data_IF_031217721910
#
_entry.id   IF_031217721910
#
_cell.length_a   1.000
_cell.length_b   1.000
_cell.length_c   1.000
_cell.angle_alpha   90.00
_cell.angle_beta   90.00
_cell.angle_gamma   90.00
#
_symmetry.space_group_name_H-M   'P 1'
#
loop_
_entity.id
_entity.type
_entity.pdbx_description
1 polymer ?
#
# COMPACT_ATOMS: atom_id res chain seq x y z
N UNK A 1 -23.49 -13.32 6.59
CA UNK A 1 -23.31 -12.39 5.44
C UNK A 1 -21.91 -12.00 5.70
N UNK A 2 -20.98 -11.74 6.97
CA UNK A 2 -19.64 -11.31 7.38
C UNK A 2 -18.49 -12.23 6.75
N UNK A 3 -18.82 -13.43 7.13
CA UNK A 3 -18.22 -14.54 6.33
C UNK A 3 -17.94 -14.35 4.85
N UNK A 4 -18.81 -14.19 4.08
CA UNK A 4 -17.92 -14.04 2.48
C UNK A 4 -17.23 -13.22 2.07
N UNK A 5 -17.22 -12.01 2.71
CA UNK A 5 -16.34 -10.26 2.30
C UNK A 5 -15.11 -10.98 2.41
N UNK A 6 -14.84 -11.78 3.91
CA UNK A 6 -13.58 -12.48 4.52
C UNK A 6 -13.01 -12.71 3.46
N UNK A 7 -13.50 -14.23 2.77
CA UNK A 7 -12.76 -15.31 1.67
C UNK A 7 -12.46 -14.74 0.40
N UNK A 8 -13.11 -13.55 0.34
CA UNK A 8 -13.09 -12.72 -1.29
C UNK A 8 -11.69 -11.68 -0.85
N UNK A 9 -11.31 -11.25 0.20
CA UNK A 9 -10.45 -10.63 0.81
C UNK A 9 -9.43 -11.41 0.94
N UNK A 10 -9.21 -12.18 1.40
CA UNK A 10 -8.26 -13.25 1.58
C UNK A 10 -7.57 -13.97 0.15
N UNK A 11 -8.59 -14.28 -0.65
CA UNK A 11 -8.28 -14.14 -2.37
C UNK A 11 -7.64 -13.00 -2.78
N UNK A 12 -8.20 -11.75 -2.66
CA UNK A 12 -7.39 -11.37 -3.23
C UNK A 12 -5.70 -10.52 -2.60
N UNK A 13 -5.70 -10.60 -1.05
CA UNK A 13 -4.00 -10.96 -0.97
C UNK A 13 -3.83 -11.96 -0.56
N UNK A 14 -3.98 -13.27 -1.42
CA UNK A 14 -3.43 -14.30 -1.88
C UNK A 14 -2.58 -14.00 -3.54
N UNK A 15 -3.82 -13.27 -4.24
CA UNK A 15 -3.75 -12.86 -5.65
C UNK A 15 -2.56 -11.58 -5.48
N UNK A 16 -2.51 -10.74 -4.42
CA UNK A 16 -1.87 -9.56 -4.38
C UNK A 16 -0.32 -9.81 -5.39
N UNK A 17 0.60 -10.92 -4.59
CA UNK A 17 2.07 -11.15 -5.28
C UNK A 17 2.10 -11.42 -6.34
N UNK A 18 0.83 -12.10 -7.21
CA UNK A 18 1.22 -11.99 -9.15
C UNK A 18 1.61 -11.05 -9.35
N UNK A 19 1.41 -9.60 -9.32
CA UNK A 19 1.66 -8.31 -9.46
C UNK A 19 3.69 -8.42 -9.77
N UNK A 20 4.07 -9.38 -8.73
CA UNK A 20 5.95 -9.49 -8.63
C UNK A 20 6.18 -9.96 -10.27
N UNK A 21 5.32 -10.41 -10.83
CA UNK A 21 6.09 -11.23 -11.95
C UNK A 21 5.56 -10.04 -12.98
N UNK A 22 5.05 -8.80 -13.26
CA UNK A 22 4.81 -7.88 -14.05
C UNK A 22 6.34 -7.52 -14.34
N UNK A 23 6.20 -6.66 -15.78
CA UNK A 23 7.67 -5.92 -16.16
C UNK A 23 7.29 -4.52 -15.84
N UNK A 24 8.24 -3.65 -15.06
CA UNK A 24 8.22 -1.99 -14.69
C UNK A 24 8.02 -2.26 -13.55
N UNK A 25 7.35 -0.77 -13.07
CA UNK A 25 7.31 -0.10 -12.04
C UNK A 25 5.66 -0.23 -11.17
N UNK A 26 5.53 -0.72 -10.17
CA UNK A 26 4.06 -1.10 -10.10
C UNK A 26 3.40 0.31 -10.41
N UNK A 27 2.32 0.07 -10.79
CA UNK A 27 1.39 1.02 -11.06
C UNK A 27 1.13 1.87 -8.85
N UNK A 28 1.38 3.39 -9.24
CA UNK A 28 1.31 4.20 -8.30
C UNK A 28 2.77 4.63 -7.65
N UNK A 29 3.63 3.54 -7.93
CA UNK A 29 5.18 3.91 -7.65
C UNK A 29 5.99 4.59 -8.43
N UNK A 30 5.70 5.00 -9.22
CA UNK A 30 6.32 6.00 -10.29
C UNK A 30 6.49 7.04 -9.42
N UNK A 31 8.16 7.61 -9.80
CA UNK A 31 9.20 8.58 -9.66
C UNK A 31 9.09 9.68 -10.58
N UNK A 32 9.52 10.90 -10.15
CA UNK A 32 9.29 11.94 -11.24
C UNK A 32 9.83 11.57 -12.23
N UNK A 33 11.32 10.78 -12.17
CA UNK A 33 11.84 10.42 -13.52
C UNK A 33 10.84 9.50 -14.51
N UNK A 34 10.67 8.23 -13.48
CA UNK A 34 9.33 7.87 -14.32
C UNK A 34 8.79 8.07 -15.15
N UNK A 35 8.00 8.84 -14.27
CA UNK A 35 6.80 10.48 -14.97
C UNK A 35 7.43 10.82 -16.34
N UNK A 36 8.70 11.58 -16.28
CA UNK A 36 9.19 11.82 -17.54
C UNK A 36 9.75 10.83 -18.79
N UNK A 37 9.89 9.97 -17.91
CA UNK A 37 10.34 8.93 -19.36
C UNK A 37 8.81 8.39 -20.13
N UNK A 38 7.72 7.93 -19.24
CA UNK A 38 6.79 7.72 -19.54
C UNK A 38 5.64 8.54 -20.77
N UNK A 39 5.87 9.94 -20.13
CA UNK A 39 4.68 11.23 -20.74
C UNK A 39 5.43 12.28 -20.89
N UNK A 40 6.77 12.66 -20.85
CA UNK A 40 7.63 13.23 -21.50
C UNK A 40 8.03 14.46 -20.56
N UNK A 41 7.16 14.52 -19.47
CA UNK A 41 7.22 15.94 -18.03
C UNK A 41 7.00 15.29 -16.99
N UNK A 42 6.68 16.04 -16.26
CA UNK A 42 6.77 16.35 -14.81
C UNK A 42 5.61 17.23 -14.80
N UNK A 43 4.22 16.55 -14.22
CA UNK A 43 3.22 17.54 -13.19
C UNK A 43 3.32 18.44 -12.14
N UNK A 44 3.31 19.53 -12.31
CA UNK A 44 3.54 20.54 -11.50
C UNK A 44 2.81 19.90 -9.98
N UNK A 45 1.38 19.21 -10.16
CA UNK A 45 0.89 19.02 -8.61
C UNK A 45 1.87 17.77 -8.19
N UNK A 46 2.25 16.84 -9.27
CA UNK A 46 3.01 15.38 -8.60
C UNK A 46 4.18 16.10 -7.99
N UNK A 47 5.46 17.05 -8.65
CA UNK A 47 6.18 17.47 -7.52
C UNK A 47 5.82 18.39 -6.20
N UNK A 48 4.94 18.86 -6.30
CA UNK A 48 4.42 19.42 -5.04
C UNK A 48 4.02 18.18 -3.88
N UNK A 49 3.40 17.24 -4.42
CA UNK A 49 2.90 15.90 -3.43
C UNK A 49 3.81 15.07 -3.32
N UNK A 50 5.20 15.12 -3.93
CA UNK A 50 6.39 14.17 -3.02
C UNK A 50 7.20 14.99 -2.61
N UNK A 51 6.80 16.32 -2.36
CA UNK A 51 7.66 17.29 -1.27
C UNK A 51 6.47 17.18 0.45
N UNK A 52 5.18 16.79 -0.12
CA UNK A 52 4.57 16.51 1.53
C UNK A 52 4.32 15.26 1.79
N UNK A 53 4.40 14.31 1.25
CA UNK A 53 4.31 13.25 1.73
C UNK A 53 5.15 12.02 1.38
N UNK A 54 5.82 11.07 2.73
CA UNK A 54 7.00 10.24 2.26
C UNK A 54 6.00 9.28 2.70
N UNK A 55 6.64 8.26 1.58
CA UNK A 55 6.00 7.17 2.40
C UNK A 55 6.47 5.93 3.47
N UNK A 56 5.69 5.65 4.15
CA UNK A 56 6.40 4.68 5.93
C UNK A 56 7.51 4.21 5.52
N UNK A 57 6.97 3.25 4.66
CA UNK A 57 7.92 2.06 4.14
C UNK A 57 8.48 2.58 2.92
N UNK A 58 9.25 3.35 2.07
CA UNK A 58 9.79 3.46 0.56
C UNK A 58 10.48 2.16 0.59
N UNK A 59 10.43 1.78 -1.20
CA UNK A 59 10.69 0.88 -2.05
C UNK A 59 10.20 -0.78 -0.80
N UNK A 60 8.82 -0.97 -0.08
CA UNK A 60 8.73 -1.55 1.15
C UNK A 60 9.87 -2.05 1.67
N UNK A 61 10.84 -1.53 2.06
CA UNK A 61 11.79 -1.65 2.91
C UNK A 61 11.46 -1.35 4.22
N UNK A 62 11.98 -1.83 5.16
CA UNK A 62 12.16 -1.70 6.67
C UNK A 62 13.44 -1.89 6.92
N UNK A 63 14.02 -0.52 7.03
CA UNK A 63 15.21 -0.02 7.74
C UNK A 63 16.12 -1.12 8.75
N UNK A 64 14.98 -1.55 9.98
CA UNK A 64 15.69 -1.78 11.22
C UNK A 64 15.80 -3.28 10.77
N UNK A 65 15.14 -3.84 9.67
CA UNK A 65 15.73 -5.32 9.30
C UNK A 65 17.29 -5.70 8.95
N UNK A 66 17.67 -4.45 8.27
CA UNK A 66 18.83 -4.80 7.54
C UNK A 66 18.72 -4.92 6.17
N UNK A 67 19.85 -5.33 5.87
CA UNK A 67 19.93 -5.25 4.26
C UNK A 67 20.64 -6.59 3.58
N UNK A 68 20.12 -7.35 1.98
CA UNK A 68 20.36 -8.08 1.47
C UNK A 68 19.20 -8.62 1.08
N UNK A 69 19.30 -9.97 0.13
CA UNK A 69 18.26 -9.89 -0.71
C UNK A 69 17.03 -10.97 0.05
N UNK A 70 17.10 -11.87 1.18
CA UNK A 70 16.56 -12.63 1.88
C UNK A 70 15.81 -11.66 2.96
N UNK A 71 16.37 -10.47 3.22
CA UNK A 71 16.05 -9.52 4.13
C UNK A 71 14.36 -8.68 3.31
N UNK A 72 15.15 -8.31 2.35
CA UNK A 72 14.58 -7.39 0.82
C UNK A 72 13.32 -8.14 0.64
N UNK A 73 13.01 -9.65 0.57
CA UNK A 73 12.10 -10.36 0.50
C UNK A 73 11.37 -10.34 1.26
N UNK A 74 11.56 -10.62 2.67
CA UNK A 74 11.35 -10.28 4.27
C UNK A 74 10.51 -9.16 4.05
N UNK A 75 10.55 -8.06 4.03
CA UNK A 75 11.05 -7.00 4.57
C UNK A 75 9.64 -6.24 3.33
N UNK A 76 9.52 -6.73 2.37
CA UNK A 76 8.30 -6.53 1.17
C UNK A 76 7.25 -7.23 1.87
N UNK A 77 7.36 -8.30 2.63
CA UNK A 77 6.34 -9.31 2.75
C UNK A 77 5.69 -8.42 3.87
N UNK A 78 6.42 -8.14 4.97
CA UNK A 78 6.16 -7.53 6.20
C UNK A 78 5.55 -6.22 6.21
N UNK A 79 6.02 -5.58 5.56
CA UNK A 79 5.13 -4.12 4.54
C UNK A 79 4.30 -4.23 4.36
N UNK A 80 3.76 -5.15 3.48
CA UNK A 80 2.22 -5.65 2.37
C UNK A 80 1.38 -5.84 4.32
N UNK A 81 2.01 -6.53 5.16
CA UNK A 81 1.18 -7.00 6.42
C UNK A 81 0.62 -6.37 6.83
N UNK A 82 1.87 -5.15 7.05
CA UNK A 82 1.36 -3.79 8.05
C UNK A 82 1.05 -3.34 7.36
N UNK A 83 1.17 -2.84 6.53
CA UNK A 83 0.20 -1.64 5.29
C UNK A 83 -1.12 -2.05 5.34
N UNK A 84 -1.33 -3.58 4.68
CA UNK A 84 -2.92 -4.00 4.78
C UNK A 84 -3.84 -4.55 6.13
N UNK A 85 -2.76 -4.38 7.26
CA UNK A 85 -3.38 -4.35 8.70
C UNK A 85 -3.82 -3.08 8.87
N UNK A 86 -2.65 -1.88 8.80
CA UNK A 86 -3.10 -0.54 9.31
C UNK A 86 -4.63 -0.16 8.66
N UNK A 87 -4.84 0.02 7.47
CA UNK A 87 -5.86 0.11 6.61
C UNK A 87 -7.34 -0.61 7.27
N UNK A 88 -7.22 -1.86 6.88
CA UNK A 88 -8.27 -2.69 7.61
C UNK A 88 -8.83 -2.14 8.87
N UNK A 89 -7.65 -2.03 9.65
CA UNK A 89 -7.96 -1.29 11.32
C UNK A 89 -8.52 -0.15 11.26
N UNK A 90 -8.30 0.41 10.24
CA UNK A 90 -8.61 2.55 10.45
C UNK A 90 -10.07 2.14 9.65
N UNK A 91 -10.37 1.56 9.07
CA UNK A 91 -11.14 1.54 8.31
C UNK A 91 -12.62 0.91 9.28
N UNK A 92 -12.10 -0.67 9.99
CA UNK A 92 -12.99 -0.90 10.95
C UNK A 92 -13.43 0.20 11.98
N UNK A 93 -12.31 0.67 12.28
CA UNK A 93 -12.58 1.56 13.66
C UNK A 93 -13.57 3.25 13.17
N UNK A 94 -13.31 3.28 11.72
CA UNK A 94 -13.88 4.18 11.58
C UNK A 94 -15.50 3.82 11.45
N UNK A 95 -15.51 2.66 10.93
CA UNK A 95 -16.81 1.86 10.67
C UNK A 95 -18.00 1.99 11.53
N UNK A 96 -16.84 1.49 13.24
CA UNK A 96 -17.91 1.64 14.28
C UNK A 96 -17.90 2.80 14.95
N UNK A 97 -17.29 4.02 14.33
CA UNK A 97 -17.85 5.07 14.79
C UNK A 97 -18.83 5.71 14.66
N UNK A 98 -19.32 5.60 12.88
CA UNK A 98 -20.15 5.79 12.14
C UNK A 98 -21.68 5.21 12.84
N UNK A 99 -21.57 3.72 13.18
CA UNK A 99 -22.35 2.22 13.48
C UNK A 99 -23.06 3.29 14.82
N UNK A 100 -22.10 3.36 15.89
CA UNK A 100 -22.32 3.97 17.31
C UNK A 100 -23.08 5.20 17.07
N UNK A 101 -22.63 6.25 16.50
CA UNK A 101 -23.22 7.71 16.08
C UNK A 101 -24.91 7.20 15.93
N UNK A 102 -24.56 6.14 14.67
CA UNK A 102 -26.22 6.27 14.45
C UNK A 102 -27.46 5.35 15.37
N UNK A 103 -26.50 4.46 16.17
CA UNK A 103 -27.46 3.99 17.36
C UNK A 103 -27.87 4.88 18.31
N UNK A 104 -27.21 6.00 18.80
CA UNK A 104 -27.48 7.14 19.97
C UNK A 104 -28.27 8.11 19.61
N UNK A 105 -28.86 8.26 18.15
CA UNK A 105 -30.02 8.91 17.29
C UNK A 105 -31.30 8.34 17.62
#
# INVERSE_FOLDING_TARGET
MKQKYGIILLIMALLSPLGLIAEGTAWGEWGLEDLTELVGYVPQGFEQAQEWWAAIFPDYTIPILGEGKVVESISYVCSALIGSGLIYGLVALYGKMIIKKASTM
#
